data_IF_633688414557
#
_entry.id   IF_633688414557
#
_cell.length_a   1.000
_cell.length_b   1.000
_cell.length_c   1.000
_cell.angle_alpha   90.00
_cell.angle_beta   90.00
_cell.angle_gamma   90.00
#
_symmetry.space_group_name_H-M   'P 1'
#
loop_
_entity.id
_entity.type
_entity.pdbx_description
1 polymer ?
#
# COMPACT_ATOMS: atom_id res chain seq x y z
N UNK A 1 -12.69 -51.24 17.38
CA UNK A 1 -12.59 -52.06 18.71
C UNK A 1 -10.82 -51.96 18.69
N UNK A 2 -9.81 -51.43 19.33
CA UNK A 2 -9.04 -51.41 19.57
C UNK A 2 -8.50 -50.61 21.22
N UNK A 3 -8.16 -51.05 21.95
CA UNK A 3 -8.04 -50.48 23.49
C UNK A 3 -7.16 -49.79 23.89
N UNK A 4 -7.61 -48.93 24.95
CA UNK A 4 -6.93 -47.93 25.97
C UNK A 4 -5.92 -48.87 26.78
N UNK A 5 -4.92 -48.49 27.34
CA UNK A 5 -4.14 -48.90 28.42
C UNK A 5 -3.15 -47.97 28.97
N UNK A 6 -4.30 -47.56 29.95
CA UNK A 6 -3.73 -47.25 30.95
C UNK A 6 -1.76 -47.02 31.14
N UNK A 7 -1.39 -46.60 31.96
CA UNK A 7 -1.48 -45.16 33.30
C UNK A 7 0.01 -45.10 34.06
N UNK A 8 0.40 -44.15 34.27
CA UNK A 8 1.24 -43.86 35.67
C UNK A 8 0.97 -42.98 36.68
N UNK A 9 1.13 -43.10 37.36
CA UNK A 9 0.59 -42.16 38.77
C UNK A 9 1.78 -41.47 38.77
N UNK A 10 1.38 -39.88 39.46
CA UNK A 10 2.50 -39.48 40.04
C UNK A 10 3.80 -39.73 40.94
N UNK A 11 5.22 -39.98 40.88
CA UNK A 11 5.85 -40.10 42.22
C UNK A 11 5.93 -38.56 42.81
N UNK A 12 5.81 -38.64 44.07
CA UNK A 12 6.08 -37.63 45.32
C UNK A 12 7.41 -37.40 45.17
N UNK A 13 8.49 -36.75 44.86
CA UNK A 13 9.58 -35.72 45.01
C UNK A 13 9.95 -34.36 44.56
N UNK A 14 9.39 -33.44 45.57
CA UNK A 14 9.39 -31.67 44.82
C UNK A 14 11.12 -31.91 44.90
N UNK A 15 11.74 -31.64 43.70
CA UNK A 15 13.18 -31.26 43.57
C UNK A 15 12.35 -30.82 41.95
N UNK A 16 13.15 -28.46 42.11
CA UNK A 16 13.02 -27.87 41.58
C UNK A 16 14.21 -28.11 40.51
N UNK A 17 14.09 -28.57 39.35
CA UNK A 17 15.23 -28.71 38.31
C UNK A 17 15.05 -27.51 37.77
N UNK A 18 16.82 -26.72 37.61
CA UNK A 18 17.39 -25.69 36.96
C UNK A 18 16.42 -25.31 35.52
N UNK A 19 15.92 -24.22 35.22
CA UNK A 19 15.45 -23.31 33.91
C UNK A 19 16.77 -23.79 33.21
N UNK A 20 16.57 -24.84 32.14
CA UNK A 20 17.57 -24.97 30.75
C UNK A 20 17.08 -24.11 29.56
N UNK A 21 18.07 -23.25 29.74
CA UNK A 21 17.82 -22.29 28.41
C UNK A 21 17.79 -23.16 27.31
N UNK A 22 16.87 -22.40 26.37
CA UNK A 22 16.47 -23.21 25.38
C UNK A 22 16.82 -23.23 24.42
N UNK A 23 17.68 -24.15 24.08
CA UNK A 23 18.37 -24.29 22.49
C UNK A 23 17.38 -24.45 21.39
N UNK A 24 17.31 -23.19 20.67
CA UNK A 24 17.02 -22.82 19.35
C UNK A 24 17.17 -23.99 18.47
N UNK A 25 16.13 -24.63 17.88
CA UNK A 25 16.55 -25.59 16.76
C UNK A 25 16.44 -24.72 15.12
N UNK A 26 17.50 -24.13 14.78
CA UNK A 26 17.60 -23.63 13.78
C UNK A 26 17.79 -24.68 12.54
N UNK A 27 16.40 -25.04 11.96
CA UNK A 27 16.17 -25.44 10.28
C UNK A 27 15.35 -24.10 9.73
N UNK A 28 16.85 -24.38 8.58
CA UNK A 28 16.72 -23.74 7.30
C UNK A 28 16.83 -21.90 8.19
N UNK A 29 17.60 -21.45 9.09
CA UNK A 29 18.10 -19.98 8.91
C UNK A 29 16.88 -19.20 9.16
N UNK A 30 15.52 -19.07 9.45
CA UNK A 30 14.54 -18.45 9.40
C UNK A 30 14.28 -18.38 11.14
N UNK A 31 14.59 -17.63 11.12
CA UNK A 31 14.22 -16.81 12.76
C UNK A 31 12.48 -16.58 12.75
N UNK A 32 12.24 -18.04 13.78
CA UNK A 32 10.69 -18.23 14.12
C UNK A 32 10.66 -16.99 14.99
N UNK A 33 9.51 -16.09 15.74
CA UNK A 33 9.63 -15.65 16.82
C UNK A 33 8.89 -16.72 17.25
N UNK A 34 8.63 -16.67 18.33
CA UNK A 34 8.53 -17.46 19.77
C UNK A 34 6.97 -17.18 20.21
N UNK A 35 6.04 -17.63 19.92
CA UNK A 35 4.48 -17.27 19.94
C UNK A 35 4.66 -16.55 21.58
N UNK A 36 5.01 -16.31 22.34
CA UNK A 36 5.01 -15.71 23.32
C UNK A 36 5.25 -14.43 23.77
N UNK A 37 5.78 -13.13 22.45
CA UNK A 37 5.72 -11.95 22.75
C UNK A 37 5.12 -11.52 21.46
N UNK A 38 4.14 -10.56 22.12
CA UNK A 38 2.90 -9.82 21.36
C UNK A 38 4.26 -8.69 20.26
N UNK A 39 4.01 -8.51 19.13
CA UNK A 39 4.43 -7.37 18.65
C UNK A 39 4.10 -6.59 18.36
N UNK A 40 4.80 -4.69 19.09
CA UNK A 40 4.19 -3.68 19.31
C UNK A 40 4.47 -2.86 17.70
N UNK A 41 3.49 -2.16 16.90
CA UNK A 41 3.49 -1.91 15.44
C UNK A 41 3.37 -0.30 15.82
N UNK A 42 3.95 0.42 15.14
CA UNK A 42 3.96 1.93 15.36
C UNK A 42 3.24 2.00 13.74
N UNK A 43 1.78 2.19 13.78
CA UNK A 43 1.36 2.77 12.23
C UNK A 43 1.55 3.83 11.35
N UNK A 44 2.15 4.51 10.92
CA UNK A 44 2.32 5.68 10.65
C UNK A 44 1.67 6.11 9.56
N UNK A 45 0.57 6.12 9.21
CA UNK A 45 -0.95 6.60 8.86
C UNK A 45 -2.34 6.01 9.19
N UNK A 46 -3.44 6.10 9.49
CA UNK A 46 -4.68 5.67 9.57
C UNK A 46 -5.51 5.58 9.14
N UNK A 47 -5.27 5.95 7.69
CA UNK A 47 -6.13 5.75 6.43
C UNK A 47 -7.15 4.04 6.27
N UNK A 48 -7.97 4.24 5.43
CA UNK A 48 -8.66 3.14 5.00
C UNK A 48 -7.91 1.91 4.98
N UNK A 49 -6.69 1.59 4.14
CA UNK A 49 -5.46 0.69 4.37
C UNK A 49 -5.21 -0.02 5.39
N UNK A 50 -4.73 1.30 6.10
CA UNK A 50 -4.07 1.18 7.71
C UNK A 50 -4.72 0.66 8.49
N UNK A 51 -6.32 0.76 8.50
CA UNK A 51 -7.52 0.08 9.15
C UNK A 51 -7.83 -1.60 8.93
N UNK A 52 -7.15 -1.92 7.46
CA UNK A 52 -7.17 -3.28 7.42
C UNK A 52 -6.14 -3.72 7.50
N UNK A 53 -5.18 -3.39 7.36
CA UNK A 53 -3.75 -3.74 7.87
C UNK A 53 -3.47 -4.36 9.59
N UNK A 54 -4.47 -2.92 10.53
CA UNK A 54 -4.88 -3.40 11.97
C UNK A 54 -5.20 -4.50 11.99
N UNK A 55 -6.41 -4.48 10.78
CA UNK A 55 -7.55 -5.91 11.68
C UNK A 55 -6.47 -6.98 11.21
N UNK A 56 -5.41 -6.76 10.04
CA UNK A 56 -4.89 -8.55 9.82
C UNK A 56 -3.88 -8.20 11.45
N UNK A 57 -3.44 -7.77 11.72
CA UNK A 57 -2.21 -7.70 12.63
C UNK A 57 -2.62 -7.78 13.80
N UNK A 58 -4.26 -7.45 13.96
CA UNK A 58 -4.54 -7.39 15.63
C UNK A 58 -5.15 -9.47 15.59
N UNK A 59 -5.76 -9.64 14.76
CA UNK A 59 -5.60 -11.24 14.57
C UNK A 59 -4.31 -11.95 14.32
N UNK A 60 -3.17 -11.89 14.51
CA UNK A 60 -2.11 -12.14 14.81
C UNK A 60 -1.56 -12.08 16.23
N UNK A 61 -2.23 -10.69 16.64
CA UNK A 61 -1.88 -10.96 18.04
C UNK A 61 -1.00 -9.93 19.19
N UNK A 62 -0.96 -8.39 17.20
CA UNK A 62 -0.34 -7.58 17.17
C UNK A 62 -0.93 -6.51 18.57
N UNK A 63 0.32 -5.66 19.54
CA UNK A 63 -0.26 -4.31 19.72
C UNK A 63 0.29 -3.49 18.59
N UNK A 64 -0.96 -2.46 18.53
CA UNK A 64 -1.00 -1.79 17.12
C UNK A 64 -1.22 0.14 18.21
N UNK A 65 -0.38 0.70 17.41
CA UNK A 65 -0.28 1.95 18.12
C UNK A 65 -0.66 2.87 16.39
N UNK A 66 -1.87 2.99 16.38
CA UNK A 66 -2.17 4.24 14.90
C UNK A 66 -2.36 5.80 14.90
N UNK A 67 -0.94 6.69 13.90
CA UNK A 67 -0.89 7.45 14.16
C UNK A 67 -1.49 8.50 13.28
N UNK A 68 -1.92 9.29 12.87
CA UNK A 68 -2.06 10.37 12.23
C UNK A 68 -2.33 11.71 12.58
N UNK A 69 -2.23 12.68 11.40
CA UNK A 69 -2.66 14.04 11.57
C UNK A 69 -4.15 14.55 12.04
N UNK A 70 -4.69 13.61 11.81
CA UNK A 70 -6.23 14.13 12.68
C UNK A 70 -6.95 12.59 13.20
N UNK A 71 -7.69 12.76 14.53
CA UNK A 71 -8.08 12.02 15.04
C UNK A 71 -9.26 11.59 14.82
N UNK A 72 -10.07 10.01 15.06
CA UNK A 72 -11.03 9.37 14.92
C UNK A 72 -10.40 9.02 13.55
N UNK A 73 -9.37 8.66 13.14
CA UNK A 73 -8.79 8.63 11.59
C UNK A 73 -9.26 6.83 11.66
N UNK A 74 -9.39 6.20 10.15
CA UNK A 74 -9.95 4.43 10.57
C UNK A 74 -9.58 3.41 11.15
N UNK A 75 -7.95 3.51 10.89
CA UNK A 75 -7.15 2.95 11.80
C UNK A 75 -7.05 2.75 13.44
N UNK A 76 -7.40 4.03 13.56
CA UNK A 76 -7.25 4.48 15.55
C UNK A 76 -8.70 3.70 15.87
N UNK A 77 -9.95 3.61 14.81
CA UNK A 77 -11.20 2.78 15.70
C UNK A 77 -10.93 1.54 16.16
N UNK A 78 -9.74 1.02 15.24
CA UNK A 78 -9.62 -0.60 15.57
C UNK A 78 -8.12 -0.99 15.91
N UNK A 79 -7.23 -0.01 16.61
CA UNK A 79 -6.15 -0.52 17.14
C UNK A 79 -6.40 -0.40 18.53
N UNK A 80 -5.00 -0.36 19.17
CA UNK A 80 -5.35 -0.91 21.04
C UNK A 80 -5.30 1.09 21.61
N UNK A 81 -3.85 1.84 20.62
CA UNK A 81 -4.00 3.64 21.18
C UNK A 81 -3.67 4.05 19.47
N UNK A 82 -3.82 5.35 20.07
CA UNK A 82 -3.91 6.24 18.69
C UNK A 82 -2.93 7.39 19.50
N UNK A 83 -2.37 7.93 18.52
CA UNK A 83 -1.66 9.10 18.41
C UNK A 83 -1.66 9.80 17.47
N UNK A 84 -1.87 11.23 17.91
CA UNK A 84 -2.46 12.73 17.06
C UNK A 84 -1.14 13.61 16.74
N UNK A 85 -0.49 13.41 15.67
CA UNK A 85 0.33 14.51 15.58
C UNK A 85 0.65 14.61 13.66
N UNK A 86 1.08 15.69 13.44
CA UNK A 86 1.56 15.98 11.84
C UNK A 86 2.79 15.13 11.94
N UNK A 87 3.06 13.85 11.42
CA UNK A 87 4.32 12.80 10.58
C UNK A 87 5.27 13.40 9.62
N UNK A 88 4.95 14.72 9.42
CA UNK A 88 6.07 15.92 8.78
C UNK A 88 6.89 16.56 9.78
N UNK A 89 6.34 16.86 10.88
CA UNK A 89 6.86 17.29 12.24
C UNK A 89 7.80 16.42 12.53
N UNK A 90 9.47 16.50 12.47
CA UNK A 90 10.22 15.68 12.95
C UNK A 90 10.35 15.33 14.34
N UNK A 91 9.95 16.28 15.87
CA UNK A 91 10.49 16.49 16.73
C UNK A 91 9.18 15.25 17.25
N UNK A 92 8.09 15.91 16.66
CA UNK A 92 6.67 14.98 16.88
C UNK A 92 6.87 13.48 16.74
N UNK A 93 7.50 13.39 15.41
CA UNK A 93 7.54 11.70 14.80
C UNK A 93 8.15 11.21 15.90
N UNK A 94 10.05 12.04 16.18
CA UNK A 94 10.85 11.20 16.98
C UNK A 94 10.50 10.74 18.57
N UNK A 95 9.63 11.73 18.92
CA UNK A 95 8.55 11.48 20.08
C UNK A 95 8.27 10.61 20.61
N UNK A 96 7.25 10.02 19.21
CA UNK A 96 6.61 9.42 19.01
C UNK A 96 6.89 8.05 18.95
N UNK A 97 7.92 7.57 18.13
CA UNK A 97 8.60 7.02 17.81
C UNK A 97 9.59 6.35 19.40
N UNK A 98 9.84 7.30 20.32
CA UNK A 98 10.80 7.14 21.17
C UNK A 98 9.70 6.51 22.89
N UNK A 99 9.06 7.25 22.79
CA UNK A 99 7.94 7.12 23.83
C UNK A 99 7.04 5.95 23.61
N UNK A 100 6.71 5.69 22.31
CA UNK A 100 5.90 4.04 22.44
C UNK A 100 6.83 2.79 22.39
N UNK A 101 8.27 3.15 21.73
CA UNK A 101 8.92 2.00 21.99
C UNK A 101 8.48 1.12 21.32
N UNK A 102 8.23 1.02 19.74
CA UNK A 102 7.26 -0.02 19.22
C UNK A 102 8.67 -0.97 18.43
N UNK A 103 7.99 -2.55 18.00
CA UNK A 103 9.40 -3.60 17.31
C UNK A 103 9.36 -3.30 16.06
N UNK A 104 8.46 -2.52 15.64
CA UNK A 104 7.99 -2.37 14.05
C UNK A 104 7.17 -1.26 13.90
N UNK A 105 8.02 -0.65 12.83
CA UNK A 105 7.46 1.13 12.76
C UNK A 105 6.98 0.55 10.91
N UNK A 106 5.76 1.06 10.90
CA UNK A 106 4.99 0.42 9.85
C UNK A 106 4.63 1.92 9.01
N UNK A 107 5.51 2.23 7.83
CA UNK A 107 4.69 3.75 7.07
C UNK A 107 3.02 3.25 6.11
N UNK A 108 2.51 3.62 6.33
CA UNK A 108 1.26 3.14 5.40
C UNK A 108 1.13 4.62 4.50
N UNK A 109 1.49 6.02 4.43
CA UNK A 109 1.26 7.27 3.85
C UNK A 109 2.19 7.65 3.65
N UNK A 110 2.65 8.70 2.34
CA UNK A 110 3.45 9.75 2.32
C UNK A 110 3.78 10.81 2.63
N UNK A 111 2.94 11.28 3.38
CA UNK A 111 3.09 12.51 4.33
C UNK A 111 3.72 11.95 5.97
N UNK A 112 5.06 11.81 5.29
CA UNK A 112 6.09 11.38 6.66
C UNK A 112 7.36 12.16 6.52
N UNK A 113 7.88 12.48 7.41
CA UNK A 113 9.13 12.46 7.60
C UNK A 113 10.47 11.97 7.41
N UNK A 114 10.91 11.29 6.21
CA UNK A 114 11.34 9.69 5.98
C UNK A 114 13.13 10.42 6.62
N UNK A 115 13.33 11.45 6.55
CA UNK A 115 14.87 11.00 6.99
C UNK A 115 14.55 10.78 8.61
N UNK A 116 13.73 11.17 9.43
CA UNK A 116 13.53 10.89 10.51
C UNK A 116 13.61 9.07 10.88
N UNK A 117 12.92 8.37 9.72
CA UNK A 117 12.83 6.60 9.93
C UNK A 117 13.99 6.05 9.26
N UNK A 118 15.61 7.08 8.69
CA UNK A 118 16.85 6.85 8.22
C UNK A 118 17.36 6.75 9.64
N UNK A 119 17.30 7.73 9.90
CA UNK A 119 18.17 8.13 11.75
C UNK A 119 17.30 6.82 12.41
N UNK A 120 16.51 6.69 13.08
CA UNK A 120 15.94 5.86 13.67
C UNK A 120 16.05 4.51 14.17
N UNK A 121 15.95 4.01 12.29
CA UNK A 121 16.67 2.59 11.74
C UNK A 121 18.34 2.69 12.35
N UNK A 122 19.08 3.73 12.26
CA UNK A 122 20.73 3.59 12.67
C UNK A 122 20.51 3.29 14.45
N UNK A 123 19.59 3.77 15.24
CA UNK A 123 19.35 3.87 16.75
C UNK A 123 18.71 2.36 16.80
N UNK A 124 18.37 1.50 15.82
CA UNK A 124 18.31 0.22 16.10
C UNK A 124 16.83 -0.22 16.14
N UNK A 125 15.65 0.49 15.85
CA UNK A 125 13.89 0.31 15.42
C UNK A 125 13.87 -0.03 14.10
N UNK A 126 13.29 -0.71 13.73
CA UNK A 126 13.01 -1.55 12.68
C UNK A 126 12.11 -0.76 12.16
N UNK A 127 12.00 -0.67 10.65
CA UNK A 127 11.00 0.08 9.81
C UNK A 127 11.10 -0.99 8.47
N UNK A 128 9.51 -0.75 8.16
CA UNK A 128 9.34 -1.96 7.31
C UNK A 128 8.63 -0.99 6.21
N UNK A 129 8.45 -1.58 5.09
CA UNK A 129 9.35 -2.72 4.51
C UNK A 129 11.11 -2.10 4.89
N UNK A 130 11.50 -1.19 4.97
CA UNK A 130 12.93 -0.39 5.15
C UNK A 130 13.03 1.39 5.45
N UNK A 131 13.35 2.04 6.06
CA UNK A 131 13.30 3.13 6.07
C UNK A 131 13.89 3.51 4.44
N UNK A 132 15.25 3.13 4.03
CA UNK A 132 15.08 3.79 2.17
C UNK A 132 14.35 3.05 1.95
N UNK A 133 13.23 2.49 1.55
CA UNK A 133 12.25 1.99 0.75
C UNK A 133 11.45 2.98 0.87
N UNK A 134 11.00 3.37 2.21
CA UNK A 134 9.87 4.48 2.44
C UNK A 134 10.42 6.06 1.91
N UNK A 135 12.04 6.12 2.00
CA UNK A 135 12.62 7.28 1.71
C UNK A 135 12.30 7.60 0.16
N UNK A 136 12.96 6.98 -0.45
CA UNK A 136 12.94 6.63 -1.92
C UNK A 136 11.89 6.63 -2.53
N UNK A 137 10.54 6.08 -2.41
CA UNK A 137 9.27 6.03 -3.05
C UNK A 137 8.41 7.49 -2.53
N UNK A 138 8.71 7.76 -1.32
CA UNK A 138 8.06 9.55 -1.48
C UNK A 138 8.47 10.08 -2.31
N UNK A 139 9.65 9.86 -3.25
CA UNK A 139 9.97 11.18 -3.84
C UNK A 139 10.19 10.36 -5.40
N UNK A 140 9.15 10.85 -6.19
CA UNK A 140 8.82 10.02 -7.78
C UNK A 140 10.53 10.41 -8.55
N UNK A 141 11.24 11.09 -8.01
CA UNK A 141 12.13 11.88 -9.00
C UNK A 141 13.38 10.57 -8.32
N UNK A 142 12.90 9.95 -7.11
CA UNK A 142 14.34 9.12 -6.63
C UNK A 142 13.85 7.75 -7.10
N UNK A 143 12.89 6.86 -6.86
CA UNK A 143 12.22 6.01 -7.42
C UNK A 143 12.47 5.44 -8.85
N UNK A 144 12.19 6.59 -9.47
CA UNK A 144 12.60 6.86 -11.27
C UNK A 144 14.03 6.47 -11.62
N UNK A 145 14.59 7.34 -10.96
CA UNK A 145 16.25 7.14 -10.73
C UNK A 145 17.00 5.95 -10.03
N UNK A 146 16.33 5.32 -9.26
CA UNK A 146 16.46 3.75 -8.80
C UNK A 146 16.25 2.50 -10.17
N UNK A 147 14.62 3.09 -11.10
CA UNK A 147 14.54 1.79 -12.01
C UNK A 147 15.50 2.14 -13.12
N UNK A 148 16.10 3.24 -13.31
CA UNK A 148 17.04 3.54 -14.57
C UNK A 148 18.81 3.05 -14.36
N UNK A 149 18.68 3.08 -12.92
CA UNK A 149 20.11 2.42 -12.27
C UNK A 149 19.81 0.89 -12.40
N UNK A 150 18.83 0.22 -12.59
CA UNK A 150 18.69 -0.92 -12.18
C UNK A 150 18.39 -1.83 -14.01
N UNK A 151 18.60 -0.65 -14.66
CA UNK A 151 18.32 -0.67 -16.28
C UNK A 151 16.58 -1.47 -16.24
N UNK A 152 15.64 -0.97 -15.35
CA UNK A 152 14.07 -1.17 -15.44
C UNK A 152 13.67 0.03 -16.81
N UNK A 153 12.98 -0.80 -17.37
CA UNK A 153 12.17 -0.24 -18.25
C UNK A 153 11.02 0.80 -17.98
N UNK A 154 11.51 2.45 -17.85
CA UNK A 154 10.47 3.16 -17.54
C UNK A 154 9.91 4.39 -18.80
N UNK A 155 9.03 5.08 -18.54
CA UNK A 155 8.71 5.87 -19.08
C UNK A 155 10.41 6.75 -19.50
N UNK A 156 10.31 7.52 -20.18
CA UNK A 156 11.81 8.68 -20.50
C UNK A 156 11.10 9.67 -19.61
N UNK A 157 11.81 10.51 -19.14
CA UNK A 157 11.85 11.41 -18.22
C UNK A 157 12.68 12.62 -17.98
N UNK A 158 12.59 13.45 -17.57
CA UNK A 158 13.72 14.45 -17.15
C UNK A 158 12.93 15.49 -16.22
N UNK A 159 13.67 16.21 -14.95
CA UNK A 159 13.08 17.03 -14.13
C UNK A 159 13.57 18.60 -14.55
N UNK A 160 12.68 19.43 -14.03
CA UNK A 160 12.13 20.76 -14.26
C UNK A 160 11.98 21.60 -12.92
N UNK A 161 12.79 22.66 -13.05
CA UNK A 161 12.85 23.34 -11.77
C UNK A 161 12.13 25.06 -12.01
N UNK A 162 11.75 25.19 -13.14
CA UNK A 162 11.28 26.39 -13.87
C UNK A 162 9.93 26.15 -14.80
N UNK A 163 9.33 26.84 -15.29
CA UNK A 163 8.74 26.24 -16.62
C UNK A 163 8.95 26.82 -17.75
N UNK A 164 10.57 27.58 -17.88
CA UNK A 164 11.15 27.55 -19.24
C UNK A 164 12.05 26.19 -19.27
N UNK A 165 12.39 25.89 -17.97
CA UNK A 165 13.24 24.29 -18.32
C UNK A 165 12.30 23.08 -18.44
N UNK A 166 11.48 23.25 -17.97
CA UNK A 166 9.88 22.57 -18.36
C UNK A 166 9.95 22.34 -20.04
N UNK A 167 9.69 23.38 -20.12
CA UNK A 167 9.45 23.87 -21.91
C UNK A 167 10.53 23.08 -22.28
N UNK A 168 11.59 23.41 -22.20
CA UNK A 168 13.06 22.35 -23.16
C UNK A 168 13.03 21.08 -22.57
N UNK A 169 12.72 20.37 -21.76
CA UNK A 169 12.77 19.58 -21.57
C UNK A 169 11.82 18.51 -22.09
N UNK A 170 10.22 18.83 -21.87
CA UNK A 170 9.58 18.68 -22.65
C UNK A 170 9.42 18.42 -24.67
N UNK A 171 10.02 19.37 -25.28
CA UNK A 171 10.42 19.28 -26.28
C UNK A 171 11.60 18.80 -26.52
N UNK A 172 12.28 18.49 -25.67
CA UNK A 172 13.52 16.76 -25.79
C UNK A 172 12.84 15.47 -25.88
N UNK A 173 11.69 15.46 -24.40
CA UNK A 173 10.98 14.26 -24.74
C UNK A 173 9.32 13.82 -26.30
N UNK A 174 9.41 15.12 -26.33
CA UNK A 174 8.50 15.27 -27.60
C UNK A 174 7.52 14.84 -27.06
N UNK A 175 6.05 15.94 -27.06
CA UNK A 175 4.66 15.83 -27.08
C UNK A 175 4.14 14.58 -27.57
N UNK A 176 3.19 14.35 -26.82
CA UNK A 176 2.48 14.69 -25.22
C UNK A 176 3.17 14.39 -24.26
N UNK A 177 3.65 15.15 -23.30
CA UNK A 177 3.94 14.86 -22.16
C UNK A 177 3.20 15.10 -21.08
N UNK A 178 3.51 13.96 -20.22
CA UNK A 178 2.81 14.45 -18.70
C UNK A 178 3.67 15.21 -17.75
N UNK A 179 3.55 16.13 -16.95
CA UNK A 179 3.54 16.46 -15.82
C UNK A 179 2.76 16.25 -14.44
N UNK A 180 4.22 16.28 -13.81
CA UNK A 180 3.80 15.50 -12.12
C UNK A 180 4.73 16.39 -10.90
N UNK A 181 4.11 16.74 -10.11
CA UNK A 181 4.91 17.50 -8.75
C UNK A 181 5.67 16.09 -8.65
N UNK A 182 6.98 16.54 -8.04
CA UNK A 182 8.18 15.61 -7.71
C UNK A 182 7.22 14.87 -6.37
N UNK A 183 6.28 15.48 -5.10
CA UNK A 183 6.11 15.58 -4.19
C UNK A 183 4.90 15.82 -4.37
N UNK A 184 3.66 14.49 -4.40
CA UNK A 184 2.60 14.85 -4.18
C UNK A 184 1.70 13.38 -4.15
N UNK A 185 0.41 13.28 -3.58
CA UNK A 185 -0.61 12.18 -3.75
C UNK A 185 -1.68 11.98 -4.46
N UNK A 186 -2.35 11.17 -5.39
CA UNK A 186 -3.74 11.47 -5.88
C UNK A 186 -3.84 11.62 -6.84
N UNK A 187 -2.64 11.74 -7.92
CA UNK A 187 -2.61 12.50 -8.92
C UNK A 187 -2.55 14.47 -8.95
N UNK A 188 -2.92 14.75 -7.58
CA UNK A 188 -2.65 16.64 -7.38
C UNK A 188 -1.56 17.27 -8.20
N UNK A 189 -1.94 18.07 -9.00
CA UNK A 189 -1.25 18.40 -9.75
C UNK A 189 -0.61 18.09 -11.09
N UNK A 190 -0.99 16.73 -11.53
CA UNK A 190 -0.38 16.19 -12.34
C UNK A 190 -1.54 16.54 -13.36
N UNK A 191 -0.65 16.64 -14.99
CA UNK A 191 -1.21 17.19 -16.27
C UNK A 191 -0.69 16.62 -17.59
N UNK A 192 -0.88 16.97 -18.87
CA UNK A 192 -0.72 16.12 -19.60
C UNK A 192 -0.71 17.43 -20.69
N UNK A 193 0.14 17.93 -21.25
CA UNK A 193 0.66 19.06 -22.25
C UNK A 193 0.77 18.59 -23.72
N UNK A 194 -0.15 18.82 -24.39
CA UNK A 194 -0.47 18.00 -25.47
C UNK A 194 0.85 19.52 -27.04
N UNK A 195 1.14 20.17 -26.14
CA UNK A 195 1.95 21.53 -27.06
C UNK A 195 2.78 22.63 -26.06
N UNK A 196 3.52 23.16 -26.78
CA UNK A 196 4.35 24.14 -25.87
C UNK A 196 3.60 25.17 -24.79
N UNK A 197 2.50 25.40 -25.69
CA UNK A 197 1.65 26.42 -25.47
C UNK A 197 1.18 26.19 -24.02
N UNK A 198 0.80 24.70 -23.77
CA UNK A 198 -0.15 24.95 -22.93
C UNK A 198 1.28 24.04 -21.35
N UNK A 199 2.54 24.20 -21.45
CA UNK A 199 3.84 24.20 -20.81
C UNK A 199 3.23 24.78 -19.27
N UNK A 200 3.19 26.37 -19.24
CA UNK A 200 3.00 27.06 -18.04
C UNK A 200 2.29 26.68 -17.44
N UNK A 201 0.48 26.50 -18.25
CA UNK A 201 -0.68 26.28 -17.57
C UNK A 201 -0.37 25.19 -16.63
N UNK A 202 0.65 24.12 -17.29
CA UNK A 202 0.84 23.17 -16.73
C UNK A 202 2.09 22.96 -15.22
N UNK A 203 2.99 23.79 -15.40
CA UNK A 203 3.69 24.63 -14.25
C UNK A 203 2.94 24.88 -13.44
N UNK A 204 2.50 25.80 -13.55
CA UNK A 204 1.07 26.38 -12.62
C UNK A 204 0.53 25.66 -11.65
N UNK A 205 -0.52 24.88 -12.58
CA UNK A 205 -0.83 23.57 -11.83
C UNK A 205 -0.44 22.36 -11.31
N UNK A 206 0.87 22.47 -11.64
CA UNK A 206 2.39 21.61 -10.78
C UNK A 206 2.29 21.83 -9.45
N UNK A 207 2.80 23.50 -9.74
CA UNK A 207 3.09 24.10 -8.36
C UNK A 207 1.51 24.23 -7.27
N UNK A 208 1.07 24.31 -7.26
CA UNK A 208 -0.41 24.56 -6.45
C UNK A 208 -1.24 22.99 -5.95
N UNK A 209 -0.19 21.71 -6.64
CA UNK A 209 -0.38 20.59 -6.08
C UNK A 209 0.41 19.68 -5.61
N UNK A 210 1.85 20.46 -5.15
CA UNK A 210 2.73 20.56 -4.65
C UNK A 210 2.89 20.28 -3.22
N UNK A 211 3.64 19.15 -2.43
CA UNK A 211 3.50 19.51 -1.11
C UNK A 211 4.72 19.36 -1.27
N UNK A 212 5.70 20.31 0.35
CA UNK A 212 7.26 20.50 0.56
C UNK A 212 7.24 21.95 -0.19
N UNK A 213 8.86 22.19 0.01
CA UNK A 213 9.29 23.38 -0.15
C UNK A 213 9.95 23.27 -1.36
N UNK A 214 10.08 22.12 -1.91
CA UNK A 214 10.53 22.46 -3.50
C UNK A 214 9.82 22.67 -4.84
N UNK A 215 9.92 23.53 -5.36
CA UNK A 215 9.65 23.31 -6.42
C UNK A 215 10.42 22.50 -7.85
N UNK A 216 9.56 21.60 -7.80
CA UNK A 216 10.32 20.71 -8.82
C UNK A 216 9.28 19.60 -9.67
N UNK A 217 9.53 19.44 -10.84
CA UNK A 217 8.18 18.98 -11.85
C UNK A 217 9.25 17.39 -12.63
N UNK A 218 8.83 16.37 -12.53
CA UNK A 218 9.10 15.39 -13.28
C UNK A 218 8.35 15.22 -14.72
N UNK A 219 8.67 15.52 -15.86
CA UNK A 219 7.86 15.68 -16.56
C UNK A 219 8.79 14.36 -17.77
N UNK A 220 7.67 13.73 -18.19
CA UNK A 220 7.58 12.11 -18.39
C UNK A 220 6.96 11.76 -19.97
N UNK A 221 7.47 11.18 -20.88
CA UNK A 221 6.55 11.20 -22.31
C UNK A 221 5.28 10.31 -21.93
N UNK A 222 4.30 10.06 -22.65
CA UNK A 222 2.85 9.94 -22.49
C UNK A 222 2.74 8.50 -23.12
N UNK A 223 2.31 7.40 -22.12
CA UNK A 223 2.38 6.13 -22.42
C UNK A 223 1.61 5.75 -23.08
N UNK A 224 1.18 5.98 -24.67
CA UNK A 224 0.00 4.97 -24.98
C UNK A 224 -0.18 3.55 -24.57
N UNK A 225 -0.78 3.32 -23.60
CA UNK A 225 -1.27 2.10 -22.80
C UNK A 225 -2.76 1.50 -23.41
N UNK A 226 -2.63 -0.28 -23.22
CA UNK A 226 -3.58 -0.08 -23.29
C UNK A 226 -4.79 -1.01 -22.21
N UNK A 227 -3.80 -1.22 -20.94
CA UNK A 227 -4.58 -0.93 -19.75
C UNK A 227 -3.62 -0.95 -18.54
N UNK A 228 -3.25 -0.61 -17.13
CA UNK A 228 -2.96 -0.28 -16.68
C UNK A 228 -3.01 -2.02 -15.79
N UNK A 229 -2.00 -2.55 -14.91
CA UNK A 229 -1.73 -3.16 -13.65
C UNK A 229 -1.22 -2.72 -12.75
N UNK A 230 -1.89 -2.71 -11.27
CA UNK A 230 -0.86 -3.56 -9.79
C UNK A 230 -0.28 -4.97 -9.67
N UNK A 231 1.03 -4.78 -9.73
CA UNK A 231 1.31 -6.07 -9.00
C UNK A 231 1.63 -6.28 -7.83
N UNK A 232 1.05 -6.61 -6.69
CA UNK A 232 1.67 -6.91 -5.65
C UNK A 232 2.60 -7.63 -5.08
N UNK A 233 3.25 -6.83 -4.96
CA UNK A 233 4.64 -7.96 -4.55
C UNK A 233 5.34 -8.25 -3.35
N UNK A 234 5.59 -9.18 -2.52
CA UNK A 234 5.90 -9.84 -1.49
C UNK A 234 6.97 -9.85 -0.77
N UNK A 235 7.94 -9.79 -0.30
CA UNK A 235 8.73 -9.66 0.45
C UNK A 235 8.94 -10.32 1.54
N UNK A 236 9.44 -11.34 1.60
CA UNK A 236 9.19 -12.54 2.99
C UNK A 236 10.97 -12.44 3.43
N UNK A 237 11.03 -12.26 5.07
CA UNK A 237 12.46 -12.18 5.74
C UNK A 237 13.42 -13.29 5.52
N UNK A 238 12.96 -14.44 4.82
CA UNK A 238 14.36 -14.98 3.91
C UNK A 238 14.30 -14.62 2.49
N UNK A 239 14.10 -13.48 2.03
CA UNK A 239 14.56 -13.43 1.13
C UNK A 239 13.76 -13.82 0.05
N UNK A 240 12.68 -14.76 -0.08
CA UNK A 240 11.78 -15.11 -1.11
C UNK A 240 11.02 -14.05 -1.43
N UNK A 241 10.71 -13.74 -2.39
CA UNK A 241 9.72 -12.83 -3.62
C UNK A 241 8.80 -13.51 -4.11
N UNK A 242 7.01 -13.35 -3.51
CA UNK A 242 6.17 -13.53 -4.05
C UNK A 242 5.33 -12.59 -4.90
N UNK A 243 4.55 -13.04 -5.94
CA UNK A 243 3.55 -12.45 -6.52
C UNK A 243 2.28 -12.39 -6.50
N UNK A 244 1.04 -11.82 -6.14
CA UNK A 244 -0.53 -11.74 -6.54
C UNK A 244 -0.57 -12.08 -8.21
N UNK A 245 -1.66 -12.67 -8.65
CA UNK A 245 -2.06 -11.83 -10.01
C UNK A 245 -1.93 -10.80 -9.63
N UNK A 246 -1.84 -9.91 -11.46
CA UNK A 246 -2.03 -8.95 -11.73
C UNK A 246 -3.63 -8.17 -11.46
N UNK A 247 -3.37 -7.32 -11.04
CA UNK A 247 -4.80 -6.51 -10.66
C UNK A 247 -5.11 -5.25 -11.79
N UNK A 248 -5.71 -5.50 -12.48
CA UNK A 248 -6.38 -4.33 -13.39
C UNK A 248 -7.52 -3.27 -12.65
N UNK A 249 -7.06 -2.04 -12.84
CA UNK A 249 -7.76 -1.08 -12.67
C UNK A 249 -8.02 0.03 -13.36
N UNK A 250 -8.70 1.03 -13.11
CA UNK A 250 -9.00 2.21 -13.76
C UNK A 250 -9.04 3.50 -12.61
N UNK A 251 -8.30 4.05 -12.68
CA UNK A 251 -7.85 5.61 -12.09
C UNK A 251 -9.16 6.83 -13.10
N UNK A 252 -9.89 7.75 -12.27
CA UNK A 252 -10.02 9.12 -12.84
C UNK A 252 -9.63 9.85 -11.84
N UNK A 253 -8.98 11.48 -12.72
CA UNK A 253 -8.39 12.17 -11.57
C UNK A 253 -6.66 12.19 -10.89
N UNK A 254 -6.49 10.75 -11.18
CA UNK A 254 -5.20 10.32 -10.36
C UNK A 254 -5.74 9.72 -9.25
N UNK A 255 -7.44 9.35 -9.55
CA UNK A 255 -7.93 8.52 -8.02
C UNK A 255 -8.46 7.16 -8.81
N UNK A 256 -8.25 6.38 -7.90
CA UNK A 256 -7.96 4.78 -7.55
C UNK A 256 -10.31 5.11 -8.01
N UNK A 257 -10.68 4.17 -8.98
CA UNK A 257 -12.07 4.05 -8.82
C UNK A 257 -12.49 2.72 -8.98
N UNK A 258 -11.79 1.58 -9.50
CA UNK A 258 -12.29 0.39 -9.38
C UNK A 258 -11.37 -0.16 -10.03
N UNK A 259 -10.99 -2.11 -9.30
CA UNK A 259 -10.36 -2.63 -9.90
C UNK A 259 -10.73 -3.98 -9.69
N UNK A 260 -10.08 -5.09 -10.55
CA UNK A 260 -10.64 -6.15 -10.98
C UNK A 260 -9.38 -7.20 -10.36
N UNK A 261 -9.52 -8.29 -10.33
CA UNK A 261 -8.60 -9.70 -10.48
C UNK A 261 -8.74 -11.27 -10.37
N UNK A 262 -8.10 -11.90 -11.33
CA UNK A 262 -7.17 -11.79 -11.91
C UNK A 262 -7.24 -10.76 -13.69
N UNK A 263 -6.18 -9.83 -14.02
CA UNK A 263 -6.22 -9.53 -15.05
C UNK A 263 -5.56 -10.13 -15.66
N UNK A 264 -6.23 -10.57 -16.92
CA UNK A 264 -5.65 -11.43 -18.19
C UNK A 264 -4.83 -10.14 -18.97
N UNK A 265 -3.70 -11.18 -18.99
CA UNK A 265 -2.34 -10.56 -19.87
C UNK A 265 -1.21 -11.58 -20.33
N UNK A 266 -0.80 -11.95 -21.32
CA UNK A 266 -0.05 -12.10 -22.02
C UNK A 266 1.32 -12.89 -20.56
N UNK A 267 1.22 -13.90 -20.88
CA UNK A 267 2.32 -14.80 -20.07
C UNK A 267 4.00 -13.94 -20.14
N UNK A 268 4.34 -13.77 -21.09
CA UNK A 268 5.52 -12.82 -21.07
C UNK A 268 5.80 -12.00 -20.61
N UNK A 269 4.63 -11.10 -20.73
CA UNK A 269 4.52 -9.55 -19.92
C UNK A 269 4.42 -9.86 -18.64
N UNK A 270 3.49 -10.74 -18.44
CA UNK A 270 3.77 -10.96 -16.73
C UNK A 270 5.13 -11.12 -16.06
N UNK A 271 5.73 -12.32 -16.43
CA UNK A 271 7.11 -12.70 -16.23
C UNK A 271 7.95 -10.79 -16.20
N UNK A 272 7.95 -10.69 -17.35
CA UNK A 272 8.69 -9.15 -17.49
C UNK A 272 8.17 -7.87 -16.26
N UNK A 273 7.08 -8.02 -16.16
CA UNK A 273 6.89 -7.51 -14.75
C UNK A 273 7.00 -7.83 -13.86
N UNK A 274 7.07 -9.55 -13.51
CA UNK A 274 8.00 -9.84 -12.00
C UNK A 274 9.13 -9.64 -11.80
N UNK A 275 10.07 -9.90 -13.26
CA UNK A 275 11.55 -9.90 -13.33
C UNK A 275 11.75 -8.10 -12.83
N UNK A 276 10.60 -6.51 -13.03
CA UNK A 276 11.16 -5.82 -12.98
C UNK A 276 10.85 -5.50 -11.55
N UNK A 277 9.04 -5.70 -11.15
CA UNK A 277 9.02 -5.77 -9.91
C UNK A 277 10.07 -6.73 -8.54
N UNK A 278 10.55 -7.75 -9.21
CA UNK A 278 11.48 -8.45 -8.00
C UNK A 278 12.89 -7.49 -8.30
N UNK A 279 12.98 -6.96 -9.32
CA UNK A 279 14.93 -6.09 -9.62
C UNK A 279 14.69 -4.80 -8.41
N UNK A 280 13.81 -4.48 -8.56
CA UNK A 280 13.16 -2.76 -8.06
C UNK A 280 13.01 -3.09 -6.42
N UNK A 281 12.25 -4.43 -6.03
CA UNK A 281 12.17 -4.74 -4.68
C UNK A 281 12.81 -5.18 -3.96
N UNK A 282 13.85 -5.93 -4.71
CA UNK A 282 15.02 -6.60 -3.90
C UNK A 282 16.23 -5.22 -3.09
N UNK A 283 16.35 -4.18 -4.56
CA UNK A 283 17.34 -3.14 -4.33
C UNK A 283 16.55 -2.38 -2.96
N UNK A 284 15.51 -2.19 -2.77
CA UNK A 284 14.62 -1.65 -1.94
C UNK A 284 15.12 -1.63 -0.14
N UNK A 285 15.66 -3.34 -0.49
CA UNK A 285 15.73 -4.35 0.38
C UNK A 285 14.10 -4.41 1.82
N UNK A 286 14.61 -4.67 2.71
CA UNK A 286 13.51 -5.25 3.82
C UNK A 286 12.04 -6.13 3.06
N UNK A 287 11.53 -6.49 4.33
CA UNK A 287 10.48 -7.71 3.90
C UNK A 287 9.17 -7.09 4.46
N UNK A 288 7.85 -6.68 2.77
CA UNK A 288 6.75 -6.33 3.42
C UNK A 288 6.33 -6.54 1.95
N UNK A 289 5.14 -5.96 1.75
CA UNK A 289 4.08 -6.12 0.34
C UNK A 289 4.81 -4.21 -0.36
N UNK A 290 4.27 -4.60 -1.38
CA UNK A 290 5.11 -3.57 -2.74
C UNK A 290 3.60 -3.75 -3.42
N UNK A 291 3.30 -2.80 -3.64
CA UNK A 291 2.40 -2.34 -4.54
C UNK A 291 3.32 -1.68 -5.68
N UNK A 292 2.89 -2.52 -7.06
CA UNK A 292 4.32 -1.59 -7.74
C UNK A 292 3.31 -1.74 -9.63
N UNK A 293 2.92 -0.50 -9.80
CA UNK A 293 2.24 -0.52 -11.06
C UNK A 293 3.44 -0.60 -12.46
N UNK A 294 2.67 -0.86 -13.56
CA UNK A 294 2.98 -1.25 -14.75
C UNK A 294 1.69 -0.81 -15.43
N UNK A 295 2.32 0.28 -17.41
CA UNK A 295 1.63 0.15 -18.07
C UNK A 295 2.07 -0.89 -19.03
N UNK A 296 0.34 -1.62 -19.83
CA UNK A 296 0.83 -2.47 -20.55
C UNK A 296 0.49 -2.03 -21.91
N UNK A 297 1.06 -1.99 -22.82
CA UNK A 297 1.11 -1.64 -23.96
C UNK A 297 1.11 -2.95 -24.86
N UNK A 298 0.54 -2.57 -26.37
CA UNK A 298 0.55 -3.64 -27.44
C UNK A 298 2.08 -4.15 -27.59
N UNK A 299 3.55 -3.75 -27.45
CA UNK A 299 4.49 -4.18 -27.49
C UNK A 299 4.98 -4.88 -26.89
N UNK A 300 5.53 -3.93 -25.29
CA UNK A 300 5.80 -3.90 -24.00
C UNK A 300 4.98 -3.93 -22.54
N UNK A 301 6.06 -4.19 -21.60
CA UNK A 301 5.34 -3.83 -20.24
C UNK A 301 6.35 -2.28 -19.81
N UNK A 302 5.96 -1.30 -19.01
CA UNK A 302 6.52 0.10 -18.46
C UNK A 302 6.24 -0.49 -17.35
N UNK A 303 7.77 -0.04 -16.37
CA UNK A 303 7.44 0.31 -15.05
C UNK A 303 6.99 1.24 -14.79
N UNK A 304 6.30 1.82 -14.17
CA UNK A 304 5.02 3.02 -13.57
C UNK A 304 5.47 3.80 -12.22
N UNK A 305 5.43 3.34 -11.63
CA UNK A 305 5.36 3.38 -9.54
C UNK A 305 5.39 2.41 -9.10
N UNK A 306 5.70 2.55 -7.80
CA UNK A 306 5.92 1.64 -6.61
C UNK A 306 5.84 2.34 -5.27
N UNK A 307 4.97 1.54 -3.93
CA UNK A 307 4.59 1.80 -3.50
C UNK A 307 5.14 0.93 -2.15
N UNK A 308 5.85 1.10 -1.10
CA UNK A 308 6.27 0.35 -0.23
C UNK A 308 5.32 -0.26 0.53
N UNK A 309 4.11 -0.55 0.51
CA UNK A 309 2.78 -0.83 1.25
C UNK A 309 1.75 -1.37 0.57
N UNK A 310 0.05 -1.37 1.25
CA UNK A 310 -0.62 -1.97 0.50
C UNK A 310 -1.07 -0.46 -0.43
N UNK A 311 -1.66 -1.22 -1.39
CA UNK A 311 -2.08 -0.63 -2.36
C UNK A 311 -3.98 -0.49 -2.51
N UNK A 312 -3.97 0.61 -2.92
CA UNK A 312 -5.26 0.90 -3.28
C UNK A 312 -6.36 0.46 -4.32
N UNK A 313 -5.68 -0.52 -5.25
CA UNK A 313 -6.34 -1.14 -5.91
C UNK A 313 -6.39 -2.39 -5.73
N UNK A 314 -5.34 -3.06 -4.65
CA UNK A 314 -5.15 -4.25 -3.84
C UNK A 314 -6.58 -4.46 -3.16
N UNK A 315 -7.62 -3.47 -2.87
CA UNK A 315 -8.40 -3.57 -1.62
C UNK A 315 -9.85 -5.19 -2.45
N UNK A 316 -9.46 -5.22 -4.28
CA UNK A 316 -10.02 -6.08 -4.60
C UNK A 316 -9.80 -7.50 -3.81
N UNK A 317 -8.64 -7.78 -3.13
CA UNK A 317 -7.78 -9.02 -2.50
C UNK A 317 -8.51 -9.53 -1.63
N UNK A 318 -9.54 -8.57 -0.48
CA UNK A 318 -10.52 -8.81 0.57
C UNK A 318 -11.32 -9.35 -0.01
N UNK A 319 -11.55 -10.04 -1.27
CA UNK A 319 -13.06 -10.75 -1.82
C UNK A 319 -12.09 -11.82 -3.09
N UNK A 320 -11.17 -11.43 -3.73
CA UNK A 320 -10.36 -12.51 -4.47
C UNK A 320 -9.40 -13.37 -4.19
N UNK A 321 -9.25 -13.28 -2.79
CA UNK A 321 -8.11 -13.98 -2.31
C UNK A 321 -8.39 -14.83 -1.14
N UNK A 322 -7.61 -15.86 -0.74
CA UNK A 322 -7.83 -16.48 0.04
C UNK A 322 -6.57 -16.13 1.10
N UNK A 323 -5.72 -14.93 1.09
CA UNK A 323 -5.22 -13.63 2.07
C UNK A 323 -4.85 -12.38 1.13
N UNK A 324 -6.15 -11.71 1.75
CA UNK A 324 -5.61 -10.38 1.41
C UNK A 324 -4.27 -10.20 1.66
N UNK A 325 -4.33 -8.34 0.38
CA UNK A 325 -2.81 -8.00 0.59
C UNK A 325 -2.75 -7.38 2.13
N UNK A 326 -3.22 -7.11 2.85
CA UNK A 326 -3.43 -6.58 4.47
C UNK A 326 -3.02 -7.72 5.16
N UNK A 327 -3.18 -8.83 4.80
CA UNK A 327 -2.55 -10.36 5.84
C UNK A 327 -1.57 -10.51 5.13
N UNK A 328 -1.40 -10.51 3.89
CA UNK A 328 0.24 -10.63 3.10
C UNK A 328 1.02 -9.96 3.81
N UNK A 329 0.67 -8.65 3.90
CA UNK A 329 1.44 -7.95 4.56
C UNK A 329 1.70 -7.66 5.95
N UNK A 330 1.12 -8.34 6.72
CA UNK A 330 1.35 -8.57 8.12
C UNK A 330 1.92 -9.92 8.82
N UNK A 331 1.98 -10.79 7.42
CA UNK A 331 2.36 -12.06 7.52
C UNK A 331 3.82 -11.83 6.84
N UNK A 332 4.16 -11.17 6.00
CA UNK A 332 5.92 -10.49 5.31
C UNK A 332 6.39 -9.93 6.83
N UNK A 333 6.09 -8.93 7.46
CA UNK A 333 6.25 -7.97 8.62
C UNK A 333 6.71 -8.63 9.14
N UNK A 334 5.78 -9.78 10.48
CA UNK A 334 5.81 -10.38 11.45
C UNK A 334 6.99 -11.77 11.25
N UNK A 335 7.27 -12.21 9.86
CA UNK A 335 8.01 -12.99 9.34
C UNK A 335 7.24 -14.22 9.43
N UNK A 336 5.91 -14.06 8.72
CA UNK A 336 4.76 -15.66 9.11
C UNK A 336 5.35 -16.16 7.46
N UNK A 337 4.97 -17.31 7.83
CA UNK A 337 5.02 -17.96 6.44
C UNK A 337 3.44 -17.95 5.20
N UNK A 338 4.13 -17.43 4.13
CA UNK A 338 3.03 -17.73 3.37
C UNK A 338 3.20 -18.97 2.31
N UNK A 339 2.81 -19.90 3.03
CA UNK A 339 3.02 -21.20 2.37
C UNK A 339 1.67 -21.19 0.66
N UNK A 340 0.72 -20.86 0.57
CA UNK A 340 0.17 -19.85 -0.88
C UNK A 340 -0.73 -18.84 -1.12
N UNK A 341 -0.88 -18.45 -2.12
CA UNK A 341 -2.07 -17.47 -2.82
C UNK A 341 -2.64 -17.67 -3.68
N UNK A 342 -3.94 -18.19 -3.17
CA UNK A 342 -5.18 -18.89 -4.34
C UNK A 342 -5.99 -17.13 -4.50
N UNK A 343 -6.08 -17.16 -5.97
CA UNK A 343 -7.45 -16.12 -6.07
C UNK A 343 -8.52 -16.52 -7.02
N UNK A 344 -9.08 -15.67 -7.02
CA UNK A 344 -10.78 -16.13 -7.70
C UNK A 344 -10.84 -14.85 -8.42
N UNK A 345 -12.07 -15.15 -9.39
CA UNK A 345 -12.61 -13.47 -9.99
C UNK A 345 -13.17 -12.42 -8.92
N UNK A 346 -12.36 -11.66 -8.98
CA UNK A 346 -13.55 -10.21 -7.93
C UNK A 346 -13.19 -9.20 -8.55
N UNK A 347 -13.51 -8.18 -8.00
CA UNK A 347 -13.41 -6.32 -8.07
C UNK A 347 -13.95 -6.26 -7.25
N UNK A 348 -13.53 -4.54 -7.04
CA UNK A 348 -13.89 -3.59 -6.31
C UNK A 348 -14.23 -2.34 -6.83
N UNK A 349 -14.85 -1.37 -6.46
CA UNK A 349 -15.62 -0.44 -6.82
C UNK A 349 -15.43 0.71 -5.47
N UNK A 350 -15.34 2.16 -5.53
CA UNK A 350 -15.02 2.95 -4.65
C UNK A 350 -16.77 3.94 -4.39
N UNK A 351 -17.22 4.58 -3.28
CA UNK A 351 -18.15 4.55 -3.11
C UNK A 351 -17.47 6.01 -2.91
N UNK A 352 -17.81 7.23 -3.36
CA UNK A 352 -17.35 8.13 -2.78
C UNK A 352 -18.38 9.23 -2.14
N UNK A 353 -17.82 10.45 -1.65
CA UNK A 353 -18.59 11.80 -0.71
C UNK A 353 -19.09 12.45 -2.10
N UNK A 354 -20.05 12.89 -2.44
CA UNK A 354 -20.20 14.06 -3.37
C UNK A 354 -20.50 15.47 -2.42
N UNK A 355 -20.28 15.57 -1.10
CA UNK A 355 -19.74 17.01 -0.45
C UNK A 355 -19.36 17.61 0.30
N UNK A 356 -18.87 18.36 0.80
CA UNK A 356 -18.31 18.53 2.33
C UNK A 356 -19.42 18.18 3.75
N UNK A 357 -18.95 17.60 4.71
CA UNK A 357 -19.58 17.38 5.85
C UNK A 357 -18.97 16.71 6.78
N UNK A 358 -19.43 16.39 7.74
CA UNK A 358 -18.97 16.03 9.14
C UNK A 358 -19.86 14.83 9.35
N UNK A 359 -19.32 13.80 10.57
CA UNK A 359 -20.12 12.65 10.70
C UNK A 359 -20.67 11.41 9.75
N UNK A 360 -20.08 11.22 8.65
CA UNK A 360 -21.22 10.70 7.44
C UNK A 360 -21.87 9.57 8.02
N UNK A 361 -22.99 9.21 7.85
CA UNK A 361 -24.04 8.03 7.84
C UNK A 361 -23.94 7.45 6.24
N UNK A 362 -24.64 6.28 5.79
CA UNK A 362 -24.96 5.41 4.56
C UNK A 362 -25.88 4.89 4.77
N UNK A 363 -27.00 4.92 3.46
CA UNK A 363 -27.83 4.27 3.09
C UNK A 363 -27.54 3.52 1.77
N UNK A 364 -28.66 2.72 1.30
CA UNK A 364 -28.23 1.66 0.78
C UNK A 364 -27.40 0.33 0.64
N UNK A 365 -26.33 0.13 1.66
CA UNK A 365 -25.96 -0.68 2.37
C UNK A 365 -26.21 -1.86 2.06
N UNK A 366 -27.80 -1.86 3.08
CA UNK A 366 -28.46 -3.37 2.55
C UNK A 366 -28.83 -3.95 1.48
N UNK A 367 -29.51 -2.66 0.38
CA UNK A 367 -30.06 -2.88 -0.62
C UNK A 367 -28.31 -3.64 -1.91
N UNK A 368 -27.01 -2.79 -1.35
CA UNK A 368 -26.00 -3.46 -2.31
C UNK A 368 -25.72 -4.64 -2.01
N UNK A 369 -25.69 -5.82 -0.39
CA UNK A 369 -25.27 -6.79 -0.02
C UNK A 369 -26.18 -7.80 -0.08
N UNK A 370 -27.79 -7.22 -0.60
CA UNK A 370 -28.51 -8.49 -0.71
C UNK A 370 -28.45 -9.56 -2.12
N UNK A 371 -27.57 -9.20 -2.97
CA UNK A 371 -26.84 -10.03 -3.84
C UNK A 371 -25.94 -10.91 -3.37
N UNK A 372 -26.21 -11.93 -3.90
CA UNK A 372 -24.89 -12.84 -3.53
C UNK A 372 -23.40 -12.41 -3.28
N UNK A 373 -22.54 -12.97 -3.01
CA UNK A 373 -21.10 -12.48 -3.21
C UNK A 373 -20.36 -10.93 -3.54
N UNK A 374 -21.75 -9.85 -3.11
CA UNK A 374 -21.38 -8.85 -2.89
C UNK A 374 -20.83 -8.65 -1.16
N UNK A 375 -19.95 -8.20 -1.17
CA UNK A 375 -19.33 -7.32 0.11
C UNK A 375 -19.01 -5.52 0.52
N UNK A 376 -19.22 -5.25 1.17
CA UNK A 376 -18.78 -3.67 1.43
C UNK A 376 -17.94 -3.40 2.43
N UNK A 377 -16.68 -2.45 2.64
CA UNK A 377 -15.87 -2.15 3.41
C UNK A 377 -16.29 -0.74 3.56
N UNK A 378 -16.87 0.04 4.46
CA UNK A 378 -17.27 1.55 4.76
C UNK A 378 -15.47 1.83 6.16
N UNK A 379 -15.16 2.31 5.38
CA UNK A 379 -14.00 3.36 5.82
C UNK A 379 -13.79 4.00 6.77
N UNK A 380 -15.13 4.67 7.79
CA UNK A 380 -15.38 5.56 9.07
C UNK A 380 -14.80 6.59 8.83
N UNK A 381 -14.53 7.44 7.64
CA UNK A 381 -13.77 8.55 7.98
C UNK A 381 -14.64 9.58 8.28
N UNK A 382 -13.75 10.51 9.04
CA UNK A 382 -14.96 11.45 10.33
C UNK A 382 -15.49 12.56 9.45
N UNK A 383 -14.92 12.93 7.90
CA UNK A 383 -15.34 13.85 7.35
C UNK A 383 -15.54 13.42 6.20
N UNK A 384 -16.02 14.21 5.08
CA UNK A 384 -16.79 14.25 3.96
C UNK A 384 -16.01 15.30 3.16
N UNK A 385 -15.72 15.26 1.82
CA UNK A 385 -15.45 16.35 0.86
C UNK A 385 -16.12 15.26 -0.99
N UNK A 386 -15.95 16.36 -1.55
CA UNK A 386 -15.81 16.29 -3.08
C UNK A 386 -14.96 14.91 -3.42
N UNK A 387 -15.53 13.95 -4.23
CA UNK A 387 -14.49 12.34 -4.44
C UNK A 387 -13.77 11.91 -3.24
N UNK A 388 -14.13 12.08 -1.94
CA UNK A 388 -13.60 11.20 -0.54
C UNK A 388 -13.93 10.31 -0.98
N UNK A 389 -13.05 8.70 -1.20
CA UNK A 389 -13.36 7.49 -1.33
C UNK A 389 -13.83 7.50 0.41
N UNK A 390 -15.24 6.87 0.51
CA UNK A 390 -15.47 6.73 2.05
C UNK A 390 -16.10 5.14 2.24
N UNK A 391 -16.19 4.42 0.88
CA UNK A 391 -16.08 2.91 1.40
C UNK A 391 -16.07 2.38 -0.04
N UNK A 392 -15.60 1.26 -0.31
CA UNK A 392 -15.58 0.03 -1.52
C UNK A 392 -16.70 -0.44 -1.17
N UNK A 393 -17.36 -1.55 -2.82
CA UNK A 393 -18.33 -2.33 -2.49
C UNK A 393 -17.38 -3.07 -3.65
N UNK A 394 -17.56 -4.86 -3.21
CA UNK A 394 -16.85 -5.49 -3.41
C UNK A 394 -17.88 -7.12 -3.93
N UNK A 395 -17.19 -7.82 -5.05
CA UNK A 395 -17.67 -8.95 -5.73
C UNK A 395 -16.89 -9.32 -6.05
N UNK A 396 -17.58 -10.74 -5.79
CA UNK A 396 -16.75 -12.48 -5.95
C UNK A 396 -17.20 -13.07 -7.37
N UNK A 397 -16.74 -13.72 -8.19
CA UNK A 397 -17.10 -14.41 -9.49
C UNK A 397 -17.60 -13.72 -10.93
N UNK A 398 -18.41 -14.66 -11.59
CA UNK A 398 -18.62 -14.29 -12.48
C UNK A 398 -19.53 -12.62 -12.89
N UNK A 399 -18.71 -11.78 -14.02
CA UNK A 399 -19.06 -10.14 -14.28
C UNK A 399 -19.11 -9.01 -12.33
N UNK A 400 -18.34 -10.10 -11.92
CA UNK A 400 -17.74 -9.21 -11.12
C UNK A 400 -17.60 -7.73 -10.61
N UNK A 401 -16.20 -7.10 -11.78
CA UNK A 401 -16.47 -5.97 -11.87
C UNK A 401 -18.23 -4.63 -11.99
N UNK A 402 -18.55 -5.38 -13.15
CA UNK A 402 -20.03 -4.77 -13.47
C UNK A 402 -20.96 -5.02 -11.49
N UNK A 403 -20.80 -5.83 -11.38
CA UNK A 403 -21.39 -6.18 -10.14
C UNK A 403 -20.89 -4.77 -8.77
N UNK A 404 -19.94 -5.29 -8.99
CA UNK A 404 -19.02 -4.02 -7.54
C UNK A 404 -19.51 -2.96 -7.71
N UNK A 405 -19.29 -2.36 -9.17
CA UNK A 405 -19.91 -0.53 -9.80
C UNK A 405 -21.37 -0.51 -9.33
N UNK A 406 -22.32 -1.71 -9.88
CA UNK A 406 -23.65 -1.80 -9.49
C UNK A 406 -24.00 -1.59 -7.74
N UNK A 407 -23.42 -2.18 -7.40
CA UNK A 407 -23.33 -2.47 -5.64
C UNK A 407 -22.75 -1.10 -5.11
N UNK A 408 -21.40 -0.17 -5.41
CA UNK A 408 -21.01 1.00 -5.28
C UNK A 408 -22.36 2.36 -5.30
N UNK A 409 -22.48 1.88 -6.91
CA UNK A 409 -23.72 3.05 -7.08
C UNK A 409 -25.23 2.82 -6.09
N UNK A 410 -25.74 2.05 -5.20
CA UNK A 410 -26.76 1.76 -4.60
C UNK A 410 -26.26 2.83 -2.97
N UNK A 411 -25.09 2.96 -2.58
CA UNK A 411 -24.41 3.33 -1.20
C UNK A 411 -24.29 4.87 -1.46
N UNK A 412 -25.20 5.63 -0.77
CA UNK A 412 -24.85 7.16 -0.72
C UNK A 412 -24.09 7.44 0.63
N UNK A 413 -23.60 8.08 0.77
CA UNK A 413 -22.75 8.67 1.71
C UNK A 413 -23.87 10.24 2.26
N UNK A 414 -24.06 10.67 3.18
CA UNK A 414 -24.75 11.45 3.65
C UNK A 414 -24.56 11.82 4.67
N UNK A 415 -24.06 13.32 4.85
CA UNK A 415 -23.32 14.40 5.70
C UNK A 415 -23.85 15.25 6.26
N UNK A 416 -23.64 15.36 7.36
CA UNK A 416 -24.24 16.69 8.23
C UNK A 416 -23.66 17.55 7.79
#
# INVERSE_FOLDING_TARGET
MISLTEGMAPSSDGKLLPEQGGRWATILGVRYFPSSDMKKILLLGSGELGKEFVISAKRLGCHVVACDSYAGAPAMQVADESCVFSMLDEAALRAAIHQHQPDLIVPEIEAIRTEVLLEVEQEGFEVIPSARAANLTMNRDRIRDVAVGLGVRTAKFSYAESAQDLLTQAQAIGFPVVIKPVMSSSGKGQSVARSASEIQASWDYACQGMRGDRQKVIVEEFIHFEFEITLLTIRQRNGKTLFCDPIGHVQERGDYQYSWQPQAMKLDYLKAAQEMAEKVTSDLGGAGLFGVEFFVTRDEVIFSELSPRPHDTGMVTLISQNLSEFDLHARAVLGLPIPLIESTEGASAVVLATQDGTNPSYSGVADAMSEPGIDVRIFGKPSTRPYRRMAVALAKGSNALARARAAAQKIRVISA
#
